data_IF_433486502081
#
_entry.id   IF_433486502081
#
_cell.length_a   1.000
_cell.length_b   1.000
_cell.length_c   1.000
_cell.angle_alpha   90.00
_cell.angle_beta   90.00
_cell.angle_gamma   90.00
#
_symmetry.space_group_name_H-M   'P 1'
#
loop_
_entity.id
_entity.type
_entity.pdbx_description
1 polymer ?
#
# COMPACT_ATOMS: atom_id res chain seq x y z
N UNK A 1 -8.05 3.39 9.96
CA UNK A 1 -8.95 1.41 10.13
C UNK A 1 -8.32 1.03 8.51
N UNK A 2 -8.07 -0.82 9.25
CA UNK A 2 -7.38 -1.24 7.78
C UNK A 2 -8.12 -1.12 6.70
N UNK A 3 -7.96 -1.15 5.37
CA UNK A 3 -8.94 -1.24 3.84
C UNK A 3 -9.63 -2.60 4.12
N UNK A 4 -10.60 -3.02 3.74
CA UNK A 4 -11.10 -4.40 3.61
C UNK A 4 -10.80 -4.74 2.01
N UNK A 5 -11.19 -3.18 1.30
CA UNK A 5 -11.23 -3.80 -0.09
C UNK A 5 -10.40 -2.88 -1.20
N UNK A 6 -9.83 -3.32 -2.13
CA UNK A 6 -8.69 -2.29 -2.71
C UNK A 6 -9.80 -1.03 -2.96
N UNK A 7 -10.84 -0.79 -3.13
CA UNK A 7 -11.59 -0.03 -3.21
C UNK A 7 -11.62 1.08 -2.37
N UNK A 8 -11.43 0.89 -1.03
CA UNK A 8 -10.89 1.85 -0.11
C UNK A 8 -9.90 2.19 0.17
N UNK A 9 -8.84 1.83 -0.69
CA UNK A 9 -7.29 2.40 -0.92
C UNK A 9 -7.59 4.10 -1.56
N UNK A 10 -6.81 4.55 -0.82
CA UNK A 10 -6.55 6.10 -1.33
C UNK A 10 -6.80 6.27 -2.98
N UNK A 11 -7.63 6.78 -3.31
CA UNK A 11 -7.15 7.50 -4.98
C UNK A 11 -6.64 7.26 -5.54
N UNK A 12 -4.92 8.27 -4.79
CA UNK A 12 -3.82 7.98 -5.65
C UNK A 12 -3.08 6.49 -5.60
N UNK A 13 -3.61 5.68 -4.97
CA UNK A 13 -3.27 4.41 -4.95
C UNK A 13 -4.19 3.68 -6.06
N UNK A 14 -5.16 4.40 -6.13
CA UNK A 14 -6.31 3.11 -6.89
C UNK A 14 -5.49 3.64 -7.99
N UNK A 15 -5.41 5.28 -8.66
CA UNK A 15 -5.46 5.77 -9.86
C UNK A 15 -3.99 5.44 -10.44
N UNK A 16 -3.12 4.82 -9.91
CA UNK A 16 -1.78 5.27 -10.34
C UNK A 16 -1.51 3.34 -10.16
N UNK A 17 -1.47 2.08 -9.20
CA UNK A 17 -1.02 1.09 -9.24
C UNK A 17 -1.95 0.23 -10.14
N UNK A 18 -1.57 -0.70 -10.45
CA UNK A 18 -2.44 -1.79 -11.01
C UNK A 18 -3.19 -2.62 -9.89
N UNK A 19 -4.33 -3.05 -10.21
CA UNK A 19 -4.33 -3.92 -8.96
C UNK A 19 -4.31 -4.76 -8.57
N UNK A 20 -3.27 -5.87 -8.81
CA UNK A 20 -2.15 -6.40 -7.81
C UNK A 20 -1.42 -5.83 -6.96
N UNK A 21 -0.66 -4.62 -7.53
CA UNK A 21 -0.02 -3.92 -6.57
C UNK A 21 -0.80 -2.94 -5.27
N UNK A 22 -2.17 -2.79 -5.96
CA UNK A 22 -3.46 -2.48 -4.67
C UNK A 22 -3.30 -3.28 -3.43
N UNK A 23 -3.70 -4.67 -4.11
CA UNK A 23 -3.35 -5.71 -2.98
C UNK A 23 -2.61 -6.16 -1.94
N UNK A 24 -0.88 -5.83 -2.89
CA UNK A 24 0.04 -5.76 -1.92
C UNK A 24 -0.04 -4.50 -0.66
N UNK A 25 -0.52 -3.53 -1.66
CA UNK A 25 -0.39 -2.60 -0.63
C UNK A 25 -1.70 -2.30 0.56
N UNK A 26 -2.91 -3.22 0.30
CA UNK A 26 -3.71 -3.04 1.35
C UNK A 26 -3.58 -4.26 2.45
N UNK A 27 -2.50 -5.80 1.69
CA UNK A 27 -2.43 -6.28 2.83
C UNK A 27 -1.15 -6.09 3.50
N UNK A 28 -0.06 -5.27 3.11
CA UNK A 28 1.05 -4.82 3.98
C UNK A 28 0.54 -3.68 4.75
N UNK A 29 -0.44 -3.10 4.24
CA UNK A 29 -0.95 -1.91 5.14
C UNK A 29 -1.78 -1.90 6.58
N UNK A 30 -2.76 -2.75 6.05
CA UNK A 30 -3.45 -3.79 7.36
C UNK A 30 -2.79 -4.54 8.29
N UNK A 31 -0.98 -5.29 8.17
CA UNK A 31 -0.66 -5.90 8.68
C UNK A 31 -0.08 -5.05 9.70
N UNK A 32 0.86 -4.01 9.44
CA UNK A 32 1.47 -2.70 9.69
C UNK A 32 0.41 -2.05 10.37
N UNK A 33 -1.07 -1.30 10.30
CA UNK A 33 -1.80 -1.29 11.05
C UNK A 33 -2.06 -2.13 12.41
N UNK A 34 -2.44 -3.25 11.88
CA UNK A 34 -2.37 -4.30 13.29
C UNK A 34 -1.18 -3.86 14.57
N UNK A 35 0.00 -4.42 13.59
CA UNK A 35 0.94 -4.51 14.39
C UNK A 35 1.77 -3.06 15.26
N UNK A 36 0.64 -2.23 14.83
CA UNK A 36 1.10 -0.84 15.38
C UNK A 36 -0.24 0.02 15.86
N UNK A 37 -0.73 -0.93 16.51
CA UNK A 37 -1.91 -0.55 17.11
C UNK A 37 -2.43 0.38 18.56
N UNK A 38 -1.10 0.57 18.88
CA UNK A 38 -0.97 1.34 19.75
C UNK A 38 -0.12 2.52 19.68
N UNK A 39 -0.27 2.75 18.81
CA UNK A 39 0.73 3.98 18.45
C UNK A 39 -0.02 5.14 17.35
N UNK A 40 -0.76 6.62 18.49
CA UNK A 40 -0.73 7.93 17.52
C UNK A 40 -0.36 7.66 15.97
N UNK A 41 0.56 7.14 15.45
CA UNK A 41 1.47 7.56 13.77
C UNK A 41 0.99 5.96 13.68
N UNK A 42 0.51 5.02 13.90
CA UNK A 42 0.04 3.75 13.10
C UNK A 42 -0.12 4.02 12.05
N UNK A 43 -0.98 5.17 11.40
CA UNK A 43 -1.56 5.23 9.78
C UNK A 43 -0.20 5.72 8.87
N UNK A 44 0.49 6.60 9.31
CA UNK A 44 1.92 7.10 8.85
C UNK A 44 2.55 5.75 8.94
N UNK A 45 3.41 5.24 9.60
CA UNK A 45 4.00 4.12 9.32
C UNK A 45 3.29 2.80 8.54
N UNK A 46 2.20 3.00 8.67
CA UNK A 46 1.76 1.77 7.97
C UNK A 46 1.40 2.08 6.06
N UNK A 47 1.06 3.10 6.14
CA UNK A 47 1.27 3.69 4.93
C UNK A 47 2.66 3.75 4.39
N UNK A 48 3.62 4.12 4.90
CA UNK A 48 5.37 3.58 4.33
C UNK A 48 5.52 2.34 4.15
N UNK A 49 5.12 1.58 5.30
CA UNK A 49 5.55 0.31 4.89
C UNK A 49 4.34 0.01 4.03
N UNK A 50 3.63 -0.08 3.81
CA UNK A 50 2.57 -0.72 2.32
C UNK A 50 3.15 0.04 1.03
N UNK A 51 3.83 1.01 1.47
CA UNK A 51 4.67 1.54 -0.25
C UNK A 51 6.05 0.95 -0.22
N UNK A 52 6.93 0.77 0.70
CA UNK A 52 7.99 0.02 0.96
C UNK A 52 7.76 -1.51 0.28
N UNK A 53 6.24 -2.40 0.53
CA UNK A 53 6.11 -3.27 -0.15
C UNK A 53 5.70 -3.58 -1.32
N UNK A 54 4.79 -2.12 -1.90
CA UNK A 54 4.86 -2.27 -3.48
C UNK A 54 5.97 -1.82 -4.38
N UNK A 55 6.90 -1.11 -3.76
CA UNK A 55 8.12 -0.71 -3.90
C UNK A 55 9.13 -1.55 -4.39
N UNK A 56 8.73 -3.01 -3.88
CA UNK A 56 9.81 -4.59 -3.68
C UNK A 56 9.25 -5.17 -4.59
N UNK A 57 7.79 -5.60 -5.58
CA UNK A 57 7.63 -6.12 -6.70
C UNK A 57 7.19 -5.09 -7.45
N UNK A 58 7.13 -3.69 -7.31
CA UNK A 58 6.74 -2.85 -8.73
C UNK A 58 7.70 -1.59 -9.06
N UNK A 59 8.45 -1.03 -10.09
CA UNK A 59 8.75 0.04 -9.94
C UNK A 59 7.77 1.13 -10.88
N UNK A 60 8.41 2.05 -10.52
CA UNK A 60 7.66 3.61 -10.96
C UNK A 60 8.73 3.69 -12.33
N UNK A 61 8.00 3.67 -13.30
CA UNK A 61 8.28 3.75 -14.88
C UNK A 61 7.80 5.25 -15.22
N UNK A 62 8.28 6.43 -15.06
CA UNK A 62 7.29 7.35 -15.50
C UNK A 62 6.18 7.67 -15.07
N UNK A 63 4.84 7.88 -15.31
CA UNK A 63 3.63 7.98 -14.49
C UNK A 63 2.97 6.65 -13.57
N UNK A 64 3.55 5.13 -14.12
CA UNK A 64 3.10 4.00 -14.09
C UNK A 64 4.21 3.24 -13.30
N UNK A 65 3.36 2.33 -12.30
CA UNK A 65 4.16 1.44 -11.92
C UNK A 65 4.17 -0.26 -12.87
N UNK A 66 5.16 -0.44 -13.05
CA UNK A 66 5.17 -1.92 -13.53
C UNK A 66 6.03 -2.83 -12.97
N UNK A 67 5.53 -4.17 -12.54
CA UNK A 67 6.30 -5.18 -11.94
C UNK A 67 7.33 -5.02 -12.17
N UNK A 68 8.28 -5.81 -11.05
CA UNK A 68 9.45 -5.62 -10.98
C UNK A 68 9.86 -7.63 -11.26
N UNK A 69 9.96 -7.78 -12.76
CA UNK A 69 9.82 -9.13 -12.95
C UNK A 69 11.10 -9.28 -14.15
#
# INVERSE_FOLDING_TARGET
MPYRHNEDLPDSVRAHLPAHAQDIYREAFNHAYEEHAQDPRQEEASHRIAWAAVKHSYEKRGDRWVPIG
#
